data_IF_109085166702
#
_entry.id   IF_109085166702
#
_cell.length_a   1.000
_cell.length_b   1.000
_cell.length_c   1.000
_cell.angle_alpha   90.00
_cell.angle_beta   90.00
_cell.angle_gamma   90.00
#
_symmetry.space_group_name_H-M   'P 1'
#
loop_
_entity.id
_entity.type
_entity.pdbx_description
1 polymer ?
#
# COMPACT_ATOMS: atom_id res chain seq x y z
N UNK A 1 40.80 -48.77 12.37
CA UNK A 1 41.34 -47.39 11.77
C UNK A 1 39.80 -46.46 11.02
N UNK A 2 39.25 -47.18 10.25
CA UNK A 2 38.22 -46.25 9.34
C UNK A 2 37.08 -46.13 10.13
N UNK A 3 36.75 -46.90 11.05
CA UNK A 3 35.54 -46.31 11.88
C UNK A 3 35.51 -45.23 12.68
N UNK A 4 36.54 -45.40 13.25
CA UNK A 4 36.80 -44.02 14.19
C UNK A 4 36.87 -42.65 13.62
N UNK A 5 37.56 -42.82 12.01
CA UNK A 5 37.63 -41.45 10.96
C UNK A 5 36.20 -41.39 9.92
N UNK A 6 35.21 -42.39 10.30
CA UNK A 6 33.84 -42.07 9.79
C UNK A 6 32.94 -41.69 10.49
N UNK A 7 33.20 -41.62 11.68
CA UNK A 7 32.65 -41.36 13.07
C UNK A 7 32.74 -39.50 13.33
N UNK A 8 34.41 -39.02 13.54
CA UNK A 8 34.85 -37.90 13.14
C UNK A 8 34.37 -36.84 12.34
N UNK A 9 34.17 -37.77 10.96
CA UNK A 9 33.52 -37.22 9.97
C UNK A 9 32.23 -36.62 9.90
N UNK A 10 31.89 -37.42 10.45
CA UNK A 10 29.59 -37.21 10.53
C UNK A 10 29.51 -36.55 11.58
N UNK A 11 30.25 -36.61 12.91
CA UNK A 11 30.22 -35.58 13.66
C UNK A 11 30.61 -34.53 13.48
N UNK A 12 31.69 -34.10 12.57
CA UNK A 12 32.08 -32.89 11.97
C UNK A 12 31.22 -32.25 11.11
N UNK A 13 30.56 -32.82 10.30
CA UNK A 13 29.18 -32.55 9.01
C UNK A 13 28.40 -32.35 9.65
N UNK A 14 27.94 -32.72 10.75
CA UNK A 14 26.52 -32.37 11.65
C UNK A 14 26.74 -31.40 12.43
N UNK A 15 27.75 -30.93 12.52
CA UNK A 15 28.52 -29.54 13.75
C UNK A 15 28.32 -28.93 12.71
N UNK A 16 28.79 -28.72 11.66
CA UNK A 16 29.10 -27.87 10.38
C UNK A 16 27.13 -27.54 9.75
N UNK A 17 26.50 -28.69 9.59
CA UNK A 17 25.56 -28.46 9.43
C UNK A 17 23.82 -27.44 10.42
N UNK A 18 24.39 -27.79 11.47
CA UNK A 18 24.01 -26.95 13.15
C UNK A 18 24.25 -25.65 13.00
N UNK A 19 25.37 -25.37 12.48
CA UNK A 19 25.93 -24.24 13.16
C UNK A 19 25.75 -23.22 11.61
N UNK A 20 25.31 -23.63 10.40
CA UNK A 20 24.59 -23.49 9.38
C UNK A 20 23.24 -23.08 8.86
N UNK A 21 22.51 -24.02 9.83
CA UNK A 21 21.23 -23.40 9.99
C UNK A 21 21.37 -22.48 10.93
N UNK A 22 21.97 -22.31 12.17
CA UNK A 22 21.80 -20.86 13.07
C UNK A 22 21.91 -19.55 11.90
N UNK A 23 20.37 -19.34 11.80
CA UNK A 23 20.10 -18.33 11.05
C UNK A 23 19.78 -17.16 12.47
N UNK A 24 20.91 -16.20 12.42
CA UNK A 24 20.86 -15.14 13.04
C UNK A 24 19.56 -14.78 13.44
N UNK A 25 18.81 -14.51 14.13
CA UNK A 25 17.27 -14.03 14.39
C UNK A 25 17.52 -12.41 13.96
N UNK A 26 17.05 -12.05 13.29
CA UNK A 26 17.15 -10.74 12.80
C UNK A 26 15.72 -10.45 13.45
N UNK A 27 16.38 -9.64 14.69
CA UNK A 27 15.12 -8.95 15.16
C UNK A 27 13.99 -8.41 14.69
N UNK A 28 12.73 -9.10 14.35
CA UNK A 28 11.58 -8.42 13.85
C UNK A 28 11.71 -6.87 14.68
N UNK A 29 12.21 -5.85 13.76
CA UNK A 29 11.84 -4.35 14.67
C UNK A 29 10.38 -4.83 14.96
N UNK A 30 10.42 -4.75 16.53
CA UNK A 30 9.00 -5.32 17.06
C UNK A 30 7.97 -3.62 17.07
N UNK A 31 8.21 -2.76 16.66
CA UNK A 31 7.59 -1.95 16.27
C UNK A 31 6.24 -2.10 15.31
N UNK A 32 5.38 -2.76 15.99
CA UNK A 32 3.93 -2.64 15.47
C UNK A 32 3.63 -1.24 15.04
N UNK A 33 3.39 -1.06 13.94
CA UNK A 33 2.96 0.43 13.51
C UNK A 33 1.72 0.46 13.10
N UNK A 34 0.99 0.98 13.67
CA UNK A 34 -0.57 1.31 13.61
C UNK A 34 -0.61 2.23 11.86
N UNK A 35 -1.75 1.78 11.05
CA UNK A 35 -1.86 2.11 10.09
C UNK A 35 -3.64 3.05 9.89
N UNK A 36 -3.38 4.26 10.24
CA UNK A 36 -4.25 4.64 10.39
C UNK A 36 -4.88 5.57 8.90
N UNK A 37 -6.17 5.63 8.61
CA UNK A 37 -6.64 6.56 7.48
C UNK A 37 -7.15 7.90 8.32
N UNK A 38 -6.77 8.78 7.23
CA UNK A 38 -7.24 10.05 7.69
C UNK A 38 -7.68 10.62 6.36
N UNK A 39 -8.39 10.03 5.71
CA UNK A 39 -9.36 10.04 4.24
C UNK A 39 -10.80 10.06 4.75
N UNK A 40 -11.27 11.01 3.69
CA UNK A 40 -13.12 11.06 4.23
C UNK A 40 -13.27 10.39 2.37
N UNK A 41 -14.66 9.86 3.16
CA UNK A 41 -15.43 9.34 1.85
C UNK A 41 -16.03 10.23 0.98
N UNK A 42 -14.76 9.82 -0.55
CA UNK A 42 -15.87 10.72 -1.59
C UNK A 42 -17.51 10.55 -1.81
N UNK A 43 -17.99 11.79 -1.88
CA UNK A 43 -19.26 11.29 -2.36
C UNK A 43 -19.96 12.87 -2.51
N UNK A 44 -20.72 13.33 -3.04
CA UNK A 44 -22.03 14.29 -3.01
C UNK A 44 -22.29 15.12 -2.51
N UNK A 45 -22.33 14.70 -1.18
CA UNK A 45 -22.33 15.49 0.13
C UNK A 45 -21.12 16.12 1.01
N UNK A 46 -20.11 15.92 0.32
CA UNK A 46 -18.41 16.45 0.88
C UNK A 46 -18.26 18.14 0.66
N UNK A 47 -18.20 18.52 1.44
CA UNK A 47 -18.14 20.77 1.72
C UNK A 47 -17.26 20.69 0.49
N UNK A 48 -17.93 21.71 -0.36
CA UNK A 48 -17.20 22.70 -1.34
C UNK A 48 -16.71 23.78 -0.84
N UNK A 49 -15.51 24.39 -0.85
CA UNK A 49 -14.94 25.62 -0.46
C UNK A 49 -15.79 26.53 -1.37
N UNK A 50 -16.26 26.75 -2.55
CA UNK A 50 -17.00 27.92 -3.01
C UNK A 50 -18.46 27.84 -2.58
N UNK A 51 -18.85 26.75 -1.56
CA UNK A 51 -20.26 26.92 -1.29
C UNK A 51 -21.25 26.66 -2.15
N UNK A 52 -20.95 26.05 -3.52
CA UNK A 52 -21.75 25.94 -4.66
C UNK A 52 -23.30 25.50 -4.32
N UNK A 53 -24.33 25.74 -4.57
CA UNK A 53 -25.81 25.20 -4.72
C UNK A 53 -25.90 23.90 -5.32
N UNK A 54 -25.01 23.36 -5.70
CA UNK A 54 -24.78 21.66 -6.54
C UNK A 54 -22.93 21.41 -6.35
N UNK A 55 -23.02 20.09 -5.96
CA UNK A 55 -22.00 19.43 -5.92
C UNK A 55 -21.06 19.40 -7.39
N UNK A 56 -20.08 19.66 -7.57
CA UNK A 56 -18.88 19.64 -8.79
C UNK A 56 -18.47 17.94 -9.04
N UNK A 57 -18.88 17.23 -7.90
CA UNK A 57 -18.96 15.31 -7.98
C UNK A 57 -20.12 15.15 -8.69
N UNK A 58 -19.56 14.26 -9.75
CA UNK A 58 -20.24 13.27 -10.43
C UNK A 58 -19.51 12.13 -10.96
N UNK A 59 -20.37 11.34 -10.45
CA UNK A 59 -20.29 9.57 -10.32
C UNK A 59 -21.58 9.00 -10.87
N UNK A 60 -21.17 7.96 -11.93
CA UNK A 60 -21.75 7.07 -13.05
C UNK A 60 -21.14 5.71 -12.98
N UNK A 61 -22.29 4.69 -13.19
CA UNK A 61 -22.08 3.45 -13.58
C UNK A 61 -21.72 3.57 -15.22
N UNK A 62 -20.70 2.69 -15.35
CA UNK A 62 -20.37 2.73 -16.98
C UNK A 62 -20.65 0.91 -17.12
N UNK A 63 -20.51 0.05 -15.88
CA UNK A 63 -20.61 -1.51 -16.06
C UNK A 63 -21.17 -1.63 -14.47
N UNK A 64 -22.23 -2.71 -14.87
CA UNK A 64 -22.99 -3.77 -13.61
C UNK A 64 -22.61 -5.05 -13.81
N UNK A 65 -22.26 -6.05 -12.71
CA UNK A 65 -22.39 -7.31 -12.45
C UNK A 65 -23.64 -7.45 -13.29
N UNK A 66 -24.39 -7.50 -12.88
CA UNK A 66 -25.24 -8.77 -13.94
C UNK A 66 -25.80 -8.00 -15.35
N UNK A 67 -25.20 -6.89 -15.72
CA UNK A 67 -25.12 -6.85 -17.08
C UNK A 67 -24.12 -7.22 -18.12
N UNK A 68 -22.78 -6.89 -17.38
CA UNK A 68 -21.08 -6.89 -17.82
C UNK A 68 -20.06 -7.69 -17.16
N UNK A 69 -20.75 -8.90 -16.19
CA UNK A 69 -19.44 -9.30 -15.40
C UNK A 69 -18.80 -8.43 -14.22
N UNK A 70 -19.02 -7.48 -14.43
CA UNK A 70 -18.00 -6.51 -13.29
C UNK A 70 -18.86 -5.45 -13.16
N UNK A 71 -18.13 -4.71 -12.21
CA UNK A 71 -18.79 -3.01 -11.59
C UNK A 71 -17.48 -2.47 -12.20
N UNK A 72 -18.15 -0.62 -12.70
CA UNK A 72 -16.95 -0.07 -12.83
C UNK A 72 -17.94 1.38 -12.87
N UNK A 73 -17.08 2.62 -12.21
CA UNK A 73 -18.07 3.64 -12.87
C UNK A 73 -16.75 4.45 -13.02
N UNK A 74 -17.34 5.48 -13.85
CA UNK A 74 -16.71 7.25 -14.65
C UNK A 74 -16.55 8.14 -13.12
N UNK A 75 -15.84 8.64 -12.80
CA UNK A 75 -16.08 9.76 -12.07
C UNK A 75 -15.03 11.01 -12.34
N UNK A 76 -15.71 12.16 -12.12
CA UNK A 76 -15.08 13.88 -12.38
C UNK A 76 -15.53 14.65 -11.52
N UNK A 77 -14.37 15.03 -11.18
CA UNK A 77 -14.16 16.28 -9.72
C UNK A 77 -13.24 17.15 -9.53
N UNK A 78 -13.07 18.00 -9.33
CA UNK A 78 -12.04 18.96 -8.95
C UNK A 78 -10.87 18.84 -8.45
N UNK A 79 -9.70 18.62 -8.60
CA UNK A 79 -8.15 19.00 -8.51
C UNK A 79 -8.27 19.13 -6.51
N UNK A 80 -8.82 20.02 -6.43
CA UNK A 80 -9.27 20.42 -4.95
C UNK A 80 -10.68 19.97 -4.43
N UNK A 81 -10.47 18.41 -4.73
CA UNK A 81 -11.98 18.21 -3.95
C UNK A 81 -12.03 17.22 -2.36
N UNK A 82 -12.78 17.25 -1.27
CA UNK A 82 -12.51 15.85 -0.58
C UNK A 82 -11.01 16.13 -0.21
N UNK A 83 -10.56 15.14 0.61
CA UNK A 83 -9.42 14.89 1.07
C UNK A 83 -8.29 15.45 -0.03
N UNK A 84 -7.53 15.47 -0.19
CA UNK A 84 -6.75 16.09 -1.49
C UNK A 84 -4.97 16.24 -1.06
N UNK A 85 -4.23 16.73 -1.97
CA UNK A 85 -2.96 16.87 -1.91
C UNK A 85 -2.50 18.35 -3.03
N UNK A 86 -2.57 19.17 -2.48
CA UNK A 86 -1.52 20.78 -3.13
C UNK A 86 -0.17 20.40 -3.46
N UNK A 87 0.01 20.54 -5.22
CA UNK A 87 0.96 20.84 -5.74
C UNK A 87 1.55 21.72 -5.48
N UNK A 88 3.02 21.98 -5.51
CA UNK A 88 3.43 23.40 -5.46
C UNK A 88 3.35 25.20 -6.49
N UNK A 89 2.90 24.17 -7.52
CA UNK A 89 2.37 24.56 -8.79
C UNK A 89 0.72 25.01 -8.40
N UNK A 90 0.11 24.59 -7.72
CA UNK A 90 -1.09 25.33 -6.82
C UNK A 90 -1.16 26.92 -6.80
N UNK A 91 0.04 26.87 -6.75
CA UNK A 91 0.04 28.86 -6.60
C UNK A 91 1.04 29.44 -6.64
N UNK A 92 1.82 28.61 -7.45
CA UNK A 92 3.23 29.08 -8.09
C UNK A 92 3.46 29.01 -9.53
N UNK A 93 3.56 30.00 -10.30
CA UNK A 93 4.18 29.41 -11.68
C UNK A 93 5.09 28.36 -11.91
N UNK A 94 4.88 27.28 -11.86
CA UNK A 94 5.48 25.63 -12.38
C UNK A 94 5.74 25.92 -13.40
N UNK A 95 6.75 25.05 -13.63
CA UNK A 95 7.49 24.90 -14.94
C UNK A 95 6.93 24.59 -15.64
N UNK A 96 5.90 25.14 -17.03
CA UNK A 96 5.13 25.19 -17.78
C UNK A 96 5.22 24.17 -18.36
N UNK A 97 4.25 23.52 -18.51
CA UNK A 97 3.87 22.20 -19.41
C UNK A 97 3.76 22.34 -21.22
#
# INVERSE_FOLDING_TARGET
>A
MRLKTFIIASALALALLVFAQRRPDFPKSGAQHDVVDLTHNLNAQVPTFEGEAKSPFHVHAVATVACDGYFAQELSLPEHFGTHIDAPAHFSRGPGL
#
